data_IF_880066093497
#
_entry.id   IF_880066093497
#
_cell.length_a   1.000
_cell.length_b   1.000
_cell.length_c   1.000
_cell.angle_alpha   90.00
_cell.angle_beta   90.00
_cell.angle_gamma   90.00
#
_symmetry.space_group_name_H-M   'P 1'
#
loop_
_entity.id
_entity.type
_entity.pdbx_description
1 polymer ?
#
# COMPACT_ATOMS: atom_id res chain seq x y z
N UNK A 1 -7.99 -47.68 38.79
CA UNK A 1 -6.65 -46.77 38.42
C UNK A 1 -6.99 -45.53 37.07
N UNK A 2 -7.14 -44.46 37.31
CA UNK A 2 -7.32 -43.43 36.63
C UNK A 2 -5.72 -43.04 35.34
N UNK A 3 -6.10 -42.94 34.47
CA UNK A 3 -5.07 -42.29 33.67
C UNK A 3 -6.00 -41.75 32.49
N UNK A 4 -6.28 -39.93 32.60
CA UNK A 4 -6.94 -38.97 32.20
C UNK A 4 -5.48 -38.17 31.14
N UNK A 5 -5.39 -38.64 29.90
CA UNK A 5 -4.73 -37.71 29.25
C UNK A 5 -5.09 -36.77 29.03
N UNK A 6 -4.34 -35.32 29.44
CA UNK A 6 -4.69 -33.80 29.27
C UNK A 6 -4.09 -33.61 27.69
N UNK A 7 -4.87 -33.57 27.08
CA UNK A 7 -4.16 -33.12 25.39
C UNK A 7 -3.90 -31.24 25.61
N UNK A 8 -2.44 -30.91 25.87
CA UNK A 8 -2.75 -29.82 25.20
C UNK A 8 -2.96 -29.21 23.98
N UNK A 9 -3.68 -28.07 23.57
CA UNK A 9 -4.00 -27.85 22.61
C UNK A 9 -3.19 -26.07 22.60
N UNK A 10 -2.24 -26.08 22.03
CA UNK A 10 -1.45 -24.98 21.56
C UNK A 10 -2.17 -24.65 20.91
N UNK A 11 -2.62 -23.09 20.92
CA UNK A 11 -3.61 -21.85 20.31
C UNK A 11 -2.24 -21.46 19.88
N UNK A 12 -2.07 -21.40 18.21
CA UNK A 12 -1.08 -20.93 17.54
C UNK A 12 -1.92 -19.73 16.86
N UNK A 13 -1.31 -18.46 17.76
CA UNK A 13 -1.80 -17.10 17.42
C UNK A 13 -1.18 -16.69 16.16
N UNK A 14 -2.38 -16.77 14.63
CA UNK A 14 -1.81 -16.61 13.37
C UNK A 14 -2.07 -15.15 13.19
N UNK A 15 -0.86 -14.57 12.96
CA UNK A 15 -0.38 -12.83 12.69
C UNK A 15 -1.21 -12.93 11.36
N UNK A 16 -1.80 -12.76 11.29
CA UNK A 16 -2.14 -11.54 10.01
C UNK A 16 -1.25 -11.03 9.19
N UNK A 17 -0.36 -11.58 8.23
CA UNK A 17 0.53 -11.11 7.65
C UNK A 17 -0.03 -10.75 6.15
N UNK A 18 0.07 -9.07 6.29
CA UNK A 18 0.08 -8.72 4.78
C UNK A 18 0.66 -9.26 3.36
N UNK A 19 0.83 -9.85 2.77
CA UNK A 19 1.77 -10.48 2.03
C UNK A 19 2.89 -9.93 1.82
N UNK A 20 3.65 -10.29 2.75
CA UNK A 20 5.46 -9.96 2.88
C UNK A 20 5.96 -10.13 1.52
N UNK A 21 5.45 -11.15 0.70
CA UNK A 21 5.84 -11.63 -0.31
C UNK A 21 6.08 -10.01 -1.29
N UNK A 22 5.13 -9.38 -1.58
CA UNK A 22 4.72 -8.53 -2.37
C UNK A 22 5.97 -7.49 -2.45
N UNK A 23 6.43 -6.98 -1.01
CA UNK A 23 7.99 -6.31 -1.03
C UNK A 23 9.16 -6.98 -2.18
N UNK A 24 9.43 -8.22 -2.13
CA UNK A 24 10.29 -8.20 -2.63
C UNK A 24 10.24 -8.46 -4.20
N UNK A 25 8.80 -8.49 -4.88
CA UNK A 25 8.67 -8.57 -6.25
C UNK A 25 9.40 -7.35 -6.53
N UNK A 26 9.57 -7.52 -8.18
CA UNK A 26 9.57 -6.04 -8.58
C UNK A 26 8.92 -5.18 -9.10
N UNK A 27 8.98 -3.85 -8.82
CA UNK A 27 7.62 -2.64 -9.11
C UNK A 27 7.74 -2.58 -10.54
N UNK A 28 6.56 -3.03 -11.29
CA UNK A 28 6.65 -2.91 -13.14
C UNK A 28 5.14 -2.17 -12.89
N UNK A 29 5.37 -1.57 -14.06
CA UNK A 29 4.50 -0.39 -14.38
C UNK A 29 4.29 -0.35 -15.80
N UNK A 30 2.71 0.22 -16.51
CA UNK A 30 2.25 0.44 -17.84
C UNK A 30 2.08 1.49 -17.51
N UNK A 31 2.08 2.16 -19.39
CA UNK A 31 1.04 3.58 -19.71
C UNK A 31 0.75 3.60 -21.13
N UNK A 32 -0.58 4.06 -21.63
CA UNK A 32 -1.32 4.42 -22.60
C UNK A 32 -0.53 5.50 -23.42
N UNK A 33 0.27 6.53 -22.73
CA UNK A 33 0.67 7.90 -23.03
C UNK A 33 2.35 7.97 -23.09
N UNK A 34 2.64 8.71 -23.62
CA UNK A 34 4.18 9.07 -23.27
C UNK A 34 4.93 8.91 -22.29
N UNK A 35 5.95 9.03 -22.66
CA UNK A 35 6.90 8.91 -20.41
C UNK A 35 8.26 9.86 -21.40
N UNK A 36 8.69 10.41 -20.15
CA UNK A 36 9.30 11.00 -19.98
C UNK A 36 10.69 11.04 -19.18
N UNK A 37 11.90 11.37 -18.87
CA UNK A 37 13.23 11.09 -18.06
C UNK A 37 13.83 12.46 -17.91
N UNK A 38 13.90 12.30 -16.72
CA UNK A 38 14.76 13.60 -16.42
C UNK A 38 16.03 13.18 -15.37
N UNK A 39 17.30 14.00 -14.93
CA UNK A 39 17.79 13.84 -13.66
C UNK A 39 17.87 15.48 -12.88
N UNK A 40 17.57 15.85 -11.87
CA UNK A 40 17.86 16.90 -11.31
C UNK A 40 18.54 16.80 -10.02
N UNK A 41 19.86 17.10 -9.48
CA UNK A 41 20.36 16.78 -8.55
C UNK A 41 20.87 15.28 -8.54
N UNK A 42 20.56 14.50 -7.14
CA UNK A 42 20.65 13.18 -7.02
C UNK A 42 19.35 11.92 -7.56
N UNK A 43 18.44 12.87 -7.92
CA UNK A 43 17.22 12.57 -8.35
C UNK A 43 16.81 12.54 -9.99
N UNK A 44 16.89 10.73 -10.09
CA UNK A 44 16.47 10.69 -11.46
C UNK A 44 14.71 10.12 -11.65
N UNK A 45 14.00 10.68 -12.19
CA UNK A 45 12.56 10.90 -12.74
C UNK A 45 11.93 10.40 -13.81
N UNK A 46 11.17 9.57 -13.66
CA UNK A 46 10.48 8.93 -14.95
C UNK A 46 9.19 9.52 -14.07
N UNK A 47 8.42 10.25 -15.35
CA UNK A 47 7.08 10.35 -15.71
C UNK A 47 6.48 9.92 -16.91
N UNK A 48 5.14 9.09 -16.84
CA UNK A 48 4.32 8.74 -17.57
C UNK A 48 2.92 9.35 -17.23
N UNK A 49 2.08 9.23 -18.12
CA UNK A 49 0.95 9.87 -18.66
C UNK A 49 -0.41 9.07 -18.96
N UNK A 50 -1.31 9.13 -19.04
CA UNK A 50 -2.56 8.08 -19.75
C UNK A 50 -2.59 6.84 -18.99
N UNK A 51 -3.36 6.29 -18.08
CA UNK A 51 -3.68 5.41 -17.84
C UNK A 51 -3.19 4.55 -17.43
N UNK A 52 -2.19 4.86 -16.07
CA UNK A 52 -1.02 4.17 -15.44
C UNK A 52 -1.46 3.32 -14.94
N UNK A 53 -0.68 2.36 -14.52
CA UNK A 53 -0.56 0.75 -13.49
C UNK A 53 0.55 0.70 -12.91
N UNK A 54 0.50 0.80 -11.71
CA UNK A 54 1.96 0.21 -10.91
C UNK A 54 1.78 -1.06 -10.39
N UNK A 55 2.12 -1.66 -10.27
CA UNK A 55 2.25 -3.26 -9.58
C UNK A 55 3.71 -3.67 -8.89
N UNK A 56 3.16 -4.43 -7.55
CA UNK A 56 4.30 -4.96 -6.92
C UNK A 56 3.46 -6.19 -6.37
N UNK A 57 3.95 -7.60 -6.88
CA UNK A 57 3.02 -8.66 -6.74
C UNK A 57 1.25 -8.28 -6.79
N UNK A 58 1.41 -8.31 -5.55
CA UNK A 58 -0.49 -8.50 -5.12
C UNK A 58 -0.87 -6.99 -5.35
N UNK A 59 0.11 -6.11 -5.09
CA UNK A 59 -0.38 -4.09 -4.90
C UNK A 59 -0.68 -3.97 -6.46
N UNK A 60 -1.64 -4.01 -6.27
CA UNK A 60 -1.68 -2.55 -7.68
C UNK A 60 -2.27 -1.28 -7.38
N UNK A 61 -1.83 -0.22 -7.85
CA UNK A 61 -2.30 1.14 -8.38
C UNK A 61 -2.44 1.90 -9.68
N UNK A 62 -3.40 2.29 -9.62
CA UNK A 62 -4.21 2.98 -11.48
C UNK A 62 -4.19 4.44 -10.97
N UNK A 63 -3.86 5.01 -11.91
CA UNK A 63 -3.76 6.67 -12.40
C UNK A 63 -3.97 7.00 -13.46
N UNK A 64 -4.10 9.00 -13.73
CA UNK A 64 -3.73 8.93 -14.63
C UNK A 64 -2.64 9.72 -15.18
N UNK A 65 -1.45 9.54 -14.48
CA UNK A 65 -0.39 9.64 -14.54
C UNK A 65 0.58 8.94 -13.25
N UNK A 66 1.78 9.03 -13.05
CA UNK A 66 2.92 9.21 -12.74
C UNK A 66 4.09 9.44 -12.28
N UNK A 67 4.78 9.40 -11.51
CA UNK A 67 6.37 9.76 -11.55
C UNK A 67 7.01 8.57 -10.34
N UNK A 68 8.20 8.04 -11.29
CA UNK A 68 9.15 7.49 -10.25
C UNK A 68 10.28 8.14 -10.18
N UNK A 69 10.72 8.12 -8.89
CA UNK A 69 11.71 8.59 -8.17
C UNK A 69 13.08 7.90 -7.86
N UNK A 70 13.76 7.82 -8.54
CA UNK A 70 15.15 7.20 -8.23
C UNK A 70 16.49 7.63 -7.73
N UNK A 71 17.42 6.85 -6.63
CA UNK A 71 18.69 7.68 -6.56
C UNK A 71 19.44 7.66 -7.58
N UNK A 72 20.06 8.20 -7.73
CA UNK A 72 20.90 8.37 -9.47
C UNK A 72 22.66 7.46 -8.92
N UNK A 73 22.83 7.40 -7.13
CA UNK A 73 23.81 6.95 -6.81
C UNK A 73 24.06 5.48 -6.91
N UNK A 74 22.72 5.06 -6.39
CA UNK A 74 21.91 3.74 -6.16
C UNK A 74 21.42 2.66 -7.22
N UNK A 75 20.81 3.98 -7.77
CA UNK A 75 19.96 3.41 -8.77
C UNK A 75 18.19 2.73 -8.36
N UNK A 76 18.20 3.00 -7.07
CA UNK A 76 17.04 2.21 -6.38
C UNK A 76 15.97 3.20 -6.75
N UNK A 77 14.47 2.40 -6.65
CA UNK A 77 13.40 3.00 -6.43
C UNK A 77 13.19 3.77 -5.12
N UNK A 78 13.11 4.72 -5.02
CA UNK A 78 13.03 5.62 -3.70
C UNK A 78 11.32 6.15 -3.97
N UNK A 79 10.53 6.30 -4.39
CA UNK A 79 9.30 6.99 -4.42
C UNK A 79 8.16 6.88 -5.88
N UNK A 80 7.37 6.41 -5.87
CA UNK A 80 6.25 6.40 -6.85
C UNK A 80 5.31 7.52 -6.58
N UNK A 81 4.88 8.42 -7.46
CA UNK A 81 3.60 9.51 -6.94
C UNK A 81 2.53 8.63 -8.14
N UNK A 82 1.41 9.20 -7.70
CA UNK A 82 0.09 8.59 -8.83
C UNK A 82 -0.25 9.71 -8.48
N UNK A 83 -0.82 10.04 -9.92
CA UNK A 83 -2.33 11.01 -9.36
C UNK A 83 -3.29 10.90 -10.32
N UNK A 84 -4.63 10.71 -10.61
CA UNK A 84 -5.76 10.39 -10.63
C UNK A 84 -7.41 11.46 -9.98
N UNK A 85 -8.27 11.25 -10.82
CA UNK A 85 -9.46 11.72 -10.96
C UNK A 85 -10.65 10.77 -10.72
N UNK A 86 -10.26 9.40 -9.69
CA UNK A 86 -9.52 9.06 -8.70
C UNK A 86 -8.08 8.31 -8.95
N UNK A 87 -7.42 8.01 -8.14
CA UNK A 87 -6.25 7.18 -8.01
C UNK A 87 -6.90 5.76 -7.29
N UNK A 88 -6.83 4.55 -7.46
CA UNK A 88 -7.19 3.29 -7.63
C UNK A 88 -6.15 2.57 -6.65
N UNK A 89 -6.49 2.12 -5.60
CA UNK A 89 -5.14 1.20 -4.79
C UNK A 89 -6.10 -0.07 -4.00
N UNK A 90 -5.30 -0.92 -4.63
CA UNK A 90 -5.83 -2.29 -4.58
C UNK A 90 -4.23 -3.50 -3.68
N UNK A 91 -4.41 -4.19 -3.24
CA UNK A 91 -3.44 -5.40 -2.64
C UNK A 91 -4.45 -6.50 -1.58
N UNK A 92 -3.61 -7.51 -1.93
CA UNK A 92 -4.23 -9.00 -1.18
C UNK A 92 -3.55 -8.90 0.00
N UNK A 93 -4.36 -8.84 1.54
CA UNK A 93 -4.12 -9.25 2.57
C UNK A 93 -3.44 -10.10 3.56
N UNK A 94 -3.96 -11.56 2.82
CA UNK A 94 -3.48 -12.79 3.54
C UNK A 94 -3.75 -13.83 2.33
N UNK A 95 -3.17 -14.66 2.21
CA UNK A 95 -3.52 -15.99 2.15
C UNK A 95 -4.66 -16.19 1.28
N UNK A 96 -5.58 -15.89 2.09
CA UNK A 96 -7.02 -16.28 2.74
C UNK A 96 -8.18 -15.35 1.34
N UNK A 97 -7.39 -14.69 0.66
CA UNK A 97 -7.44 -13.51 -0.09
C UNK A 97 -8.34 -12.25 -0.08
N UNK A 98 -8.24 -12.12 1.42
CA UNK A 98 -9.09 -10.89 1.82
C UNK A 98 -8.17 -9.42 1.48
N UNK A 99 -8.85 -8.54 1.02
CA UNK A 99 -8.81 -7.40 0.09
C UNK A 99 -8.44 -5.95 0.86
N UNK A 100 -7.38 -5.25 0.50
CA UNK A 100 -7.55 -3.45 1.16
C UNK A 100 -7.81 -3.01 -0.11
N UNK A 101 -8.11 -2.12 -0.29
CA UNK A 101 -8.36 -1.01 -1.56
C UNK A 101 -8.59 0.35 -0.46
N UNK A 102 -8.50 1.25 -1.98
CA UNK A 102 -8.24 2.59 -1.40
C UNK A 102 -8.92 3.43 -2.54
N UNK A 103 -9.19 5.03 -2.68
CA UNK A 103 -9.04 5.76 -3.18
C UNK A 103 -8.24 7.35 -2.73
N UNK A 104 -7.90 7.89 -3.74
CA UNK A 104 -7.49 9.18 -3.98
C UNK A 104 -7.46 10.32 -4.78
N UNK A 105 -6.75 11.51 -4.40
CA UNK A 105 -6.42 12.48 -6.02
C UNK A 105 -4.86 12.08 -5.97
N UNK A 106 -4.31 12.09 -5.10
CA UNK A 106 -3.00 11.63 -5.05
C UNK A 106 -2.09 10.02 -4.36
N UNK A 107 -1.48 9.49 -4.26
CA UNK A 107 -0.86 8.27 -4.13
C UNK A 107 0.97 8.42 -3.52
N UNK A 108 1.40 8.46 -2.79
CA UNK A 108 2.61 8.47 -2.64
C UNK A 108 2.94 6.73 -2.31
N UNK A 109 3.78 5.96 -2.66
CA UNK A 109 4.14 5.09 -2.19
C UNK A 109 5.82 4.84 -2.37
N UNK A 110 6.14 4.18 -1.23
CA UNK A 110 7.69 4.37 -1.29
C UNK A 110 8.13 3.97 0.41
N UNK A 111 9.14 3.18 0.65
CA UNK A 111 9.60 2.48 1.68
C UNK A 111 10.57 3.61 2.95
N UNK A 112 9.70 3.61 4.05
CA UNK A 112 10.54 4.34 4.99
C UNK A 112 12.04 3.60 5.27
N UNK A 113 13.13 4.49 5.27
CA UNK A 113 14.39 4.08 5.58
C UNK A 113 14.75 3.84 6.88
N UNK A 114 13.73 3.85 8.08
CA UNK A 114 13.85 3.68 9.54
C UNK A 114 13.58 2.76 9.74
N UNK A 115 12.25 2.26 9.57
CA UNK A 115 11.52 1.35 9.59
C UNK A 115 11.81 -0.05 8.78
N UNK A 116 11.82 -0.15 7.70
CA UNK A 116 11.79 -0.82 6.14
C UNK A 116 10.62 -1.09 6.21
N UNK A 117 9.60 -0.35 6.49
CA UNK A 117 8.35 -0.11 5.73
C UNK A 117 8.03 0.41 4.66
N UNK A 118 6.77 0.00 4.00
CA UNK A 118 6.09 -0.40 3.04
C UNK A 118 4.95 1.29 3.40
N UNK A 119 5.09 2.68 3.11
CA UNK A 119 4.01 3.54 3.20
C UNK A 119 3.48 3.95 1.85
N UNK A 120 1.86 3.93 2.21
CA UNK A 120 0.99 4.50 1.01
C UNK A 120 0.53 5.67 1.80
N UNK A 121 0.45 7.55 1.41
CA UNK A 121 0.02 8.28 1.60
C UNK A 121 -0.75 8.34 0.67
N UNK A 122 -2.27 8.46 0.70
CA UNK A 122 -3.45 8.65 -0.07
C UNK A 122 -3.74 10.44 0.32
N UNK A 123 -3.46 11.63 -0.76
CA UNK A 123 -4.05 12.44 -0.35
C UNK A 123 -4.85 13.38 -1.15
N UNK A 124 -6.02 13.58 -0.37
CA UNK A 124 -7.23 14.16 -1.21
C UNK A 124 -8.55 13.17 -1.25
N UNK A 125 -9.46 13.59 -0.84
CA UNK A 125 -10.75 12.64 -0.83
C UNK A 125 -10.19 10.94 -0.57
N UNK A 126 -9.22 10.66 0.45
CA UNK A 126 -8.65 9.71 0.71
C UNK A 126 -9.51 8.76 1.49
N UNK A 127 -9.56 7.53 0.71
CA UNK A 127 -10.56 6.65 1.32
C UNK A 127 -9.59 5.07 0.96
N UNK A 128 -10.08 4.38 2.50
CA UNK A 128 -9.37 3.18 2.42
C UNK A 128 -10.39 2.26 3.19
N UNK A 129 -10.82 0.61 2.55
CA UNK A 129 -11.32 -0.10 3.08
C UNK A 129 -10.15 -1.63 3.00
N UNK A 130 -10.48 -2.05 4.42
CA UNK A 130 -10.17 -3.39 4.90
C UNK A 130 -11.57 -4.15 4.86
N UNK A 131 -11.05 -5.28 5.49
CA UNK A 131 -12.30 -6.37 5.43
C UNK A 131 -13.16 -6.31 6.71
N UNK A 132 -12.32 -5.60 8.16
CA UNK A 132 -12.74 -4.89 9.36
C UNK A 132 -13.23 -3.48 9.28
N UNK A 133 -12.88 -2.12 8.20
CA UNK A 133 -11.96 -1.04 8.61
C UNK A 133 -12.72 -0.59 7.41
N UNK A 134 -13.09 0.83 7.21
CA UNK A 134 -13.35 1.60 6.09
C UNK A 134 -12.95 2.99 6.82
N UNK A 135 -12.30 3.59 6.49
CA UNK A 135 -11.87 5.36 6.68
C UNK A 135 -11.81 6.35 5.79
N UNK A 136 -12.98 7.39 5.32
CA UNK A 136 -11.87 8.78 4.54
C UNK A 136 -11.70 9.93 5.22
N UNK A 137 -10.89 10.25 4.92
CA UNK A 137 -10.68 11.32 5.65
C UNK A 137 -9.68 12.32 4.07
N UNK A 138 -9.22 13.81 4.90
CA UNK A 138 -8.92 14.80 3.66
C UNK A 138 -7.36 14.22 3.35
N UNK A 139 -6.66 13.26 4.16
CA UNK A 139 -5.59 12.59 4.24
C UNK A 139 -5.19 11.14 4.89
N UNK A 140 -4.82 10.28 4.39
CA UNK A 140 -4.32 8.83 5.16
C UNK A 140 -2.71 8.73 4.79
N UNK A 141 -2.62 8.09 5.69
CA UNK A 141 -1.01 7.74 5.71
C UNK A 141 -1.23 5.62 6.31
N UNK A 142 -0.92 4.96 5.40
CA UNK A 142 -1.33 3.57 5.89
C UNK A 142 0.43 2.74 5.64
N UNK A 143 0.61 2.11 6.84
CA UNK A 143 2.04 0.98 6.74
C UNK A 143 0.73 0.08 6.12
N UNK A 144 1.82 -0.66 5.20
CA UNK A 144 1.04 -1.74 4.68
C UNK A 144 1.39 -3.03 5.02
N UNK A 145 3.06 -2.98 5.54
CA UNK A 145 3.56 -4.40 6.38
C UNK A 145 2.81 -4.54 7.45
N UNK A 146 1.77 -3.94 8.19
CA UNK A 146 1.01 -4.40 9.41
C UNK A 146 -0.35 -3.84 9.48
N UNK A 147 -0.87 -3.61 8.48
CA UNK A 147 -2.38 -3.39 8.26
C UNK A 147 -2.94 -2.10 9.11
N UNK A 148 -2.19 -1.44 9.23
CA UNK A 148 -2.12 -0.04 10.19
C UNK A 148 -2.25 1.27 9.02
N UNK A 149 -3.41 1.79 9.41
CA UNK A 149 -3.74 3.76 9.46
C UNK A 149 -2.33 3.90 10.73
N UNK A 150 -1.36 4.89 10.32
CA UNK A 150 -0.45 5.58 10.97
C UNK A 150 -1.28 6.47 11.78
N UNK A 151 -1.35 7.47 10.50
CA UNK A 151 -2.02 8.74 10.74
C UNK A 151 -3.30 9.64 9.52
N UNK A 152 -4.30 9.84 10.35
CA UNK A 152 -5.05 10.34 9.83
C UNK A 152 -5.43 12.08 9.94
N UNK A 153 -5.23 12.61 8.65
CA UNK A 153 -5.75 14.46 8.91
C UNK A 153 -7.29 14.78 8.17
N UNK A 154 -7.87 15.20 9.16
CA UNK A 154 -9.30 15.15 9.02
C UNK A 154 -10.06 16.05 8.00
N UNK A 155 -11.15 16.57 7.80
CA UNK A 155 -12.03 15.91 8.55
C UNK A 155 -12.31 14.46 8.13
N UNK A 156 -12.51 13.45 9.02
CA UNK A 156 -12.56 12.30 8.86
C UNK A 156 -13.71 11.53 9.55
N UNK A 157 -14.28 10.74 8.35
CA UNK A 157 -15.72 9.42 8.91
C UNK A 157 -14.99 8.43 8.66
N UNK A 158 -15.66 7.28 9.03
CA UNK A 158 -15.63 5.71 9.10
C UNK A 158 -16.13 4.89 9.78
N UNK A 159 -16.04 3.35 9.81
CA UNK A 159 -16.71 2.13 10.65
C UNK A 159 -15.08 1.20 10.85
N UNK A 160 -15.32 0.95 12.06
CA UNK A 160 -14.44 0.16 13.03
C UNK A 160 -15.84 -1.12 13.28
N UNK A 161 -15.38 -2.32 12.15
CA UNK A 161 -16.09 -3.68 12.78
C UNK A 161 -15.57 -3.92 14.17
N UNK A 162 -16.29 -4.36 15.22
CA UNK A 162 -15.92 -4.78 16.71
C UNK A 162 -15.74 -6.58 16.69
N UNK A 163 -15.56 -7.13 15.25
CA UNK A 163 -15.94 -8.58 15.28
C UNK A 163 -14.52 -9.29 16.26
N UNK A 164 -14.14 -9.31 16.72
CA UNK A 164 -13.55 -10.38 17.44
C UNK A 164 -14.05 -12.15 17.49
N UNK A 165 -14.24 -12.51 16.63
CA UNK A 165 -14.73 -14.07 16.30
C UNK A 165 -13.92 -15.43 16.23
#
# INVERSE_FOLDING_TARGET
MKLLLFGYISLSTELVMSLESDKTQRVLWSSDGDSTMSIIGNTRTLSMAENVKVTQGSLEILGNEAIFEYSVSTNELTRVIVQGMPVHYQQQLDEDGSMVTGTSNTLLFYTDELYNETILELVGDADIQSPDSAMSCAAIIYIVDRDLIKEATGPCEGTLSTTQE
#
